data_IF_887208380141
#
_entry.id   IF_887208380141
#
_cell.length_a   1.000
_cell.length_b   1.000
_cell.length_c   1.000
_cell.angle_alpha   90.00
_cell.angle_beta   90.00
_cell.angle_gamma   90.00
#
_symmetry.space_group_name_H-M   'P 1'
#
loop_
_entity.id
_entity.type
_entity.pdbx_description
1 polymer ?
#
# COMPACT_ATOMS: atom_id res chain seq x y z
N UNK A 1 31.83 1.06 -87.74
CA UNK A 1 32.65 1.42 -86.82
C UNK A 1 31.54 2.19 -85.57
N UNK A 2 30.73 1.63 -85.17
CA UNK A 2 29.98 2.05 -83.74
C UNK A 2 29.64 1.17 -82.92
N UNK A 3 30.27 1.13 -82.07
CA UNK A 3 30.43 0.16 -80.50
C UNK A 3 29.93 1.35 -79.58
N UNK A 4 29.32 1.09 -78.72
CA UNK A 4 28.95 1.49 -77.20
C UNK A 4 28.08 2.31 -77.25
N UNK A 5 26.72 2.41 -76.65
CA UNK A 5 26.16 3.18 -76.11
C UNK A 5 25.02 2.29 -75.15
N UNK A 6 24.72 0.95 -74.43
CA UNK A 6 24.00 0.09 -74.34
C UNK A 6 24.59 -0.51 -73.36
N UNK A 7 25.00 0.41 -71.91
CA UNK A 7 25.49 -0.16 -70.47
C UNK A 7 25.10 0.82 -69.46
N UNK A 8 24.88 1.95 -69.75
CA UNK A 8 24.50 2.73 -68.80
C UNK A 8 23.06 2.83 -68.00
N UNK A 9 21.93 1.77 -68.61
CA UNK A 9 20.72 2.20 -68.21
C UNK A 9 20.52 0.80 -67.23
N UNK A 10 20.84 0.12 -67.36
CA UNK A 10 21.07 -1.45 -66.32
C UNK A 10 21.51 -1.13 -64.98
N UNK A 11 22.87 -0.70 -64.81
CA UNK A 11 23.36 0.16 -64.02
C UNK A 11 22.82 0.69 -62.83
N UNK A 12 22.18 1.88 -63.65
CA UNK A 12 21.14 2.70 -63.00
C UNK A 12 19.80 2.09 -62.26
N UNK A 13 19.10 0.89 -63.03
CA UNK A 13 18.22 0.11 -62.77
C UNK A 13 18.58 -0.50 -61.66
N UNK A 14 19.67 -0.99 -61.53
CA UNK A 14 20.05 -2.12 -59.98
C UNK A 14 20.51 -0.81 -59.19
N UNK A 15 20.67 -0.01 -59.09
CA UNK A 15 21.03 1.29 -57.96
C UNK A 15 20.08 1.45 -57.49
N UNK A 16 19.08 2.03 -58.15
CA UNK A 16 17.67 2.35 -57.74
C UNK A 16 17.16 1.76 -56.98
N UNK A 17 17.38 0.34 -57.54
CA UNK A 17 16.44 -1.48 -57.12
C UNK A 17 17.43 -1.26 -55.61
N UNK A 18 18.34 -1.26 -55.55
CA UNK A 18 19.30 -1.30 -53.87
C UNK A 18 18.94 -0.19 -53.23
N UNK A 19 18.85 1.13 -53.18
CA UNK A 19 18.60 1.99 -53.05
C UNK A 19 16.85 1.54 -52.23
N UNK A 20 15.83 1.06 -53.09
CA UNK A 20 14.60 1.03 -52.75
C UNK A 20 14.73 -0.74 -51.14
N UNK A 21 15.63 -1.27 -51.43
CA UNK A 21 15.82 -2.69 -50.50
C UNK A 21 16.27 -2.25 -49.27
N UNK A 22 17.93 -1.20 -49.21
CA UNK A 22 17.77 -0.46 -48.10
C UNK A 22 16.90 0.66 -47.16
N UNK A 23 16.55 1.37 -47.92
CA UNK A 23 15.19 1.93 -47.40
C UNK A 23 14.17 1.03 -46.75
N UNK A 24 13.80 0.02 -47.33
CA UNK A 24 13.06 -0.72 -46.83
C UNK A 24 13.56 -1.54 -45.87
N UNK A 25 14.91 -2.16 -45.68
CA UNK A 25 15.13 -2.56 -44.64
C UNK A 25 15.51 -1.95 -43.42
N UNK A 26 15.48 -0.31 -43.81
CA UNK A 26 15.84 0.22 -42.14
C UNK A 26 14.54 0.76 -41.77
N UNK A 27 13.33 1.21 -43.02
CA UNK A 27 12.40 1.12 -42.35
C UNK A 27 11.76 -0.30 -41.68
N UNK A 28 11.48 -0.90 -42.21
CA UNK A 28 11.36 -2.22 -41.08
C UNK A 28 12.04 -2.79 -40.18
N UNK A 29 12.91 -2.29 -39.73
CA UNK A 29 13.71 -2.00 -38.45
C UNK A 29 13.80 -1.13 -37.30
N UNK A 30 13.07 0.15 -38.40
CA UNK A 30 13.32 1.25 -37.43
C UNK A 30 11.22 0.72 -36.52
N UNK A 31 10.49 0.78 -37.82
CA UNK A 31 8.87 0.21 -37.32
C UNK A 31 8.92 -1.01 -36.36
N UNK A 32 9.60 -2.28 -36.34
CA UNK A 32 10.38 -3.59 -35.28
C UNK A 32 11.05 -2.72 -34.00
N UNK A 33 11.41 -2.10 -33.84
CA UNK A 33 12.31 -1.60 -32.63
C UNK A 33 11.13 -0.35 -31.98
N UNK A 34 10.31 0.49 -32.80
CA UNK A 34 9.29 1.16 -32.26
C UNK A 34 8.46 0.01 -31.61
N UNK A 35 7.96 -0.84 -32.42
CA UNK A 35 6.99 -1.34 -31.60
C UNK A 35 7.13 -2.80 -30.87
N UNK A 36 8.82 -2.47 -30.82
CA UNK A 36 9.04 -3.44 -28.88
C UNK A 36 9.37 -2.51 -28.23
N UNK A 37 9.91 -1.22 -28.20
CA UNK A 37 9.64 -0.18 -27.56
C UNK A 37 8.45 0.38 -26.97
N UNK A 38 7.59 0.62 -27.86
CA UNK A 38 6.23 0.77 -27.76
C UNK A 38 5.23 -0.34 -27.16
N UNK A 39 5.23 -1.61 -27.39
CA UNK A 39 4.52 -2.20 -27.01
C UNK A 39 4.74 -3.43 -25.82
N UNK A 40 6.61 -3.41 -25.84
CA UNK A 40 7.01 -4.86 -25.24
C UNK A 40 7.29 -4.10 -23.69
N UNK A 41 7.98 -2.76 -23.98
CA UNK A 41 8.51 -1.89 -22.69
C UNK A 41 7.63 -1.80 -21.91
N UNK A 42 5.73 -0.80 -22.57
CA UNK A 42 4.77 -0.72 -21.53
C UNK A 42 3.86 -1.78 -20.80
N UNK A 43 4.05 -3.12 -21.71
CA UNK A 43 3.71 -4.23 -21.27
C UNK A 43 4.08 -5.19 -20.19
N UNK A 44 6.00 -5.18 -20.47
CA UNK A 44 6.75 -6.07 -19.03
C UNK A 44 6.31 -4.71 -17.53
N UNK A 45 7.07 -3.80 -17.89
CA UNK A 45 6.78 -2.88 -16.89
C UNK A 45 5.54 -2.43 -15.97
N UNK A 46 4.00 -2.18 -17.15
CA UNK A 46 3.01 -1.93 -16.64
C UNK A 46 2.32 -3.22 -15.92
N UNK A 47 2.47 -4.81 -16.26
CA UNK A 47 2.28 -5.61 -15.51
C UNK A 47 2.90 -5.85 -14.30
N UNK A 48 4.49 -4.96 -14.29
CA UNK A 48 5.23 -5.54 -13.20
C UNK A 48 4.46 -4.33 -11.76
N UNK A 49 4.27 -3.22 -12.36
CA UNK A 49 3.79 -1.97 -11.49
C UNK A 49 2.52 -2.22 -11.21
N UNK A 50 1.87 -2.95 -11.92
CA UNK A 50 0.01 -3.33 -11.58
C UNK A 50 0.25 -4.03 -10.10
N UNK A 51 1.61 -5.45 -10.53
CA UNK A 51 1.48 -6.35 -9.17
C UNK A 51 1.93 -6.12 -7.60
N UNK A 52 2.96 -5.02 -7.96
CA UNK A 52 3.68 -4.92 -6.81
C UNK A 52 3.39 -3.76 -6.11
N UNK A 53 2.91 -3.51 -4.55
CA UNK A 53 2.53 -1.81 -4.30
C UNK A 53 4.20 -1.74 -3.54
N UNK A 54 4.32 -0.50 -3.76
CA UNK A 54 5.82 0.09 -3.73
C UNK A 54 6.21 0.04 -2.32
N UNK A 55 5.14 0.08 -0.91
CA UNK A 55 4.81 0.06 0.05
C UNK A 55 5.76 -1.50 0.30
N UNK A 56 5.04 -2.05 0.02
CA UNK A 56 5.99 -3.31 0.29
C UNK A 56 7.04 -3.77 -0.40
N UNK A 57 7.59 -2.91 -1.48
CA UNK A 57 9.29 -2.91 -1.86
C UNK A 57 9.55 -2.41 -0.38
N UNK A 58 9.53 -0.95 -0.66
CA UNK A 58 10.13 -0.27 0.84
C UNK A 58 9.90 -1.25 2.27
N UNK A 59 8.98 -2.03 2.41
CA UNK A 59 9.15 -2.79 4.11
C UNK A 59 10.30 -4.04 3.92
N UNK A 60 10.71 -4.73 2.29
CA UNK A 60 11.62 -5.84 1.75
C UNK A 60 13.14 -4.81 1.89
N UNK A 61 13.16 -3.35 2.02
CA UNK A 61 14.37 -2.78 1.77
C UNK A 61 14.35 -2.49 3.65
N UNK A 62 13.27 -2.84 4.25
CA UNK A 62 14.11 -2.56 5.78
C UNK A 62 15.23 -3.91 5.74
N UNK A 63 16.51 -3.45 6.44
CA UNK A 63 18.02 -4.69 6.57
C UNK A 63 17.27 -5.23 8.06
N UNK A 64 16.16 -5.89 7.99
CA UNK A 64 15.53 -7.03 9.31
C UNK A 64 16.59 -8.26 9.19
N UNK A 65 17.00 -8.71 10.23
CA UNK A 65 17.94 -10.08 9.84
C UNK A 65 16.58 -10.97 9.43
N UNK A 66 16.85 -11.71 8.95
CA UNK A 66 16.25 -13.26 8.00
C UNK A 66 15.46 -14.05 9.37
N UNK A 67 15.78 -13.95 10.51
CA UNK A 67 14.77 -14.94 11.36
C UNK A 67 14.18 -14.09 12.15
N UNK A 68 14.05 -12.66 12.02
CA UNK A 68 12.83 -12.05 12.17
C UNK A 68 11.61 -11.77 11.42
N UNK A 69 11.90 -11.84 10.12
CA UNK A 69 11.20 -12.29 9.04
C UNK A 69 11.08 -13.35 8.20
N UNK A 70 10.40 -14.64 9.12
CA UNK A 70 10.04 -15.20 8.30
C UNK A 70 8.78 -15.84 7.86
N UNK A 71 8.42 -16.00 6.85
CA UNK A 71 7.10 -16.62 6.23
C UNK A 71 6.19 -15.32 6.53
N UNK A 72 6.67 -14.43 5.42
CA UNK A 72 6.27 -13.12 5.33
C UNK A 72 4.82 -13.15 4.52
N UNK A 73 3.81 -12.41 4.91
CA UNK A 73 2.37 -12.89 4.47
C UNK A 73 2.22 -11.03 4.38
N UNK A 74 2.54 -10.80 2.82
CA UNK A 74 1.40 -9.27 2.61
C UNK A 74 -0.34 -9.21 2.13
N UNK A 75 -1.08 -8.60 2.78
CA UNK A 75 -2.03 -8.25 2.52
C UNK A 75 -2.41 -6.62 2.01
N UNK A 76 -3.14 -6.20 1.15
CA UNK A 76 -3.68 -5.20 0.69
C UNK A 76 -5.14 -5.33 1.03
N UNK A 77 -5.99 -4.92 1.71
CA UNK A 77 -7.42 -4.20 1.51
C UNK A 77 -7.92 -2.95 1.20
N UNK A 78 -8.47 -3.20 0.31
CA UNK A 78 -9.27 -1.84 -0.60
C UNK A 78 -9.13 -1.51 -1.51
N UNK A 79 -9.87 -0.63 -2.54
CA UNK A 79 -9.87 -0.36 -3.96
C UNK A 79 -8.90 0.58 -3.91
N UNK A 80 -7.84 0.17 -5.26
CA UNK A 80 -7.31 0.87 -6.22
C UNK A 80 -8.21 2.06 -7.11
N UNK A 81 -9.21 2.46 -7.20
CA UNK A 81 -9.60 3.22 -7.50
C UNK A 81 -10.86 3.89 -6.82
N UNK A 82 -10.63 3.90 -5.38
CA UNK A 82 -10.85 4.88 -4.38
C UNK A 82 -10.52 6.45 -4.39
N UNK A 83 -11.11 7.30 -4.96
CA UNK A 83 -10.75 8.61 -4.78
C UNK A 83 -10.60 9.14 -3.57
N UNK A 84 -10.10 8.54 -2.51
CA UNK A 84 -9.66 8.58 -1.33
C UNK A 84 -8.86 7.40 -0.93
N UNK A 85 -8.69 7.87 0.67
CA UNK A 85 -7.39 7.14 1.62
C UNK A 85 -7.95 5.67 1.36
N UNK A 86 -8.34 4.65 1.31
CA UNK A 86 -8.87 3.09 1.53
C UNK A 86 -7.73 2.46 1.57
N UNK A 87 -6.92 2.37 1.02
CA UNK A 87 -5.80 1.42 1.24
C UNK A 87 -5.26 1.09 2.09
N UNK A 88 -5.18 0.25 2.63
CA UNK A 88 -4.87 -0.34 4.27
C UNK A 88 -4.14 -1.33 3.64
N UNK A 89 -2.16 -1.64 4.02
CA UNK A 89 -1.02 -2.55 3.76
C UNK A 89 -0.79 -3.34 5.07
N UNK A 90 -1.38 -4.44 5.10
CA UNK A 90 -0.40 -4.83 6.08
C UNK A 90 0.42 -6.45 6.09
N UNK A 91 1.69 -6.17 6.68
CA UNK A 91 2.72 -7.10 6.57
C UNK A 91 2.64 -8.09 8.17
N UNK A 92 2.21 -9.39 7.70
CA UNK A 92 2.64 -10.42 8.80
C UNK A 92 3.92 -11.41 8.47
N UNK A 93 5.02 -11.59 9.75
CA UNK A 93 5.74 -11.66 9.53
C UNK A 93 5.90 -13.19 11.05
N UNK A 94 6.92 -13.51 10.89
CA UNK A 94 7.06 -15.26 11.57
C UNK A 94 8.24 -14.76 12.17
N UNK A 95 8.89 -14.35 13.53
CA UNK A 95 10.49 -14.75 14.20
C UNK A 95 10.78 -15.38 15.22
N UNK A 96 11.47 -16.27 14.36
CA UNK A 96 12.25 -17.14 15.51
C UNK A 96 12.70 -17.05 16.69
N UNK A 97 13.09 -15.82 17.28
CA UNK A 97 13.43 -14.92 18.15
C UNK A 97 12.02 -14.98 19.42
N UNK A 98 12.44 -14.35 20.55
CA UNK A 98 10.97 -13.73 21.54
C UNK A 98 11.04 -12.05 20.92
N UNK A 99 9.67 -12.00 21.38
CA UNK A 99 9.29 -10.14 20.98
C UNK A 99 9.86 -9.31 20.93
N UNK A 100 10.60 -9.45 22.74
CA UNK A 100 11.83 -8.34 22.89
C UNK A 100 12.95 -8.55 21.98
N UNK A 101 13.49 -9.18 21.58
CA UNK A 101 14.60 -9.12 20.62
C UNK A 101 14.47 -8.73 19.25
N UNK A 102 12.88 -9.47 18.76
CA UNK A 102 12.08 -9.06 17.40
C UNK A 102 11.79 -7.71 17.23
N UNK A 103 11.74 -6.92 18.67
CA UNK A 103 11.16 -5.46 18.36
C UNK A 103 12.26 -4.84 18.58
N UNK A 104 13.31 -5.45 19.01
CA UNK A 104 14.88 -4.36 18.76
C UNK A 104 15.40 -4.65 17.18
N UNK A 105 15.23 -5.64 16.14
CA UNK A 105 15.73 -5.70 15.47
C UNK A 105 14.58 -4.93 14.45
N UNK A 106 13.25 -4.72 14.14
CA UNK A 106 12.54 -3.81 13.51
C UNK A 106 12.91 -2.16 13.70
N UNK A 107 13.02 -2.13 15.34
CA UNK A 107 12.95 -0.75 15.36
C UNK A 107 14.34 -0.09 14.61
N UNK A 108 15.37 -0.62 15.27
CA UNK A 108 16.56 -0.46 14.64
C UNK A 108 16.47 -0.15 13.05
N UNK A 109 15.92 -1.03 12.07
CA UNK A 109 15.70 -1.17 10.95
C UNK A 109 15.26 -0.40 10.52
N UNK A 110 13.60 0.25 11.14
CA UNK A 110 13.21 1.21 11.06
C UNK A 110 13.69 2.67 10.91
N UNK A 111 14.40 2.95 12.11
CA UNK A 111 15.14 4.03 12.05
C UNK A 111 16.48 3.74 11.25
N UNK A 112 16.93 3.30 10.90
CA UNK A 112 18.34 3.31 10.09
C UNK A 112 17.16 3.50 8.42
N UNK A 113 16.09 3.05 8.07
CA UNK A 113 15.35 3.36 7.12
C UNK A 113 14.51 4.63 7.16
N UNK A 114 15.11 5.88 8.12
CA UNK A 114 14.52 6.83 8.14
C UNK A 114 13.16 6.90 8.58
N UNK A 115 12.52 6.18 9.26
CA UNK A 115 11.12 6.34 10.06
C UNK A 115 11.52 6.68 11.75
N UNK A 116 10.87 7.96 11.74
CA UNK A 116 10.42 8.54 13.04
C UNK A 116 9.74 7.92 14.06
N UNK A 117 9.99 7.88 15.10
CA UNK A 117 8.97 7.42 16.69
C UNK A 117 8.35 8.40 16.67
N UNK A 118 6.36 7.84 16.39
CA UNK A 118 5.68 9.03 16.52
C UNK A 118 5.23 8.51 17.61
N UNK A 119 5.07 9.47 18.61
CA UNK A 119 4.16 9.75 19.73
C UNK A 119 2.91 10.39 19.70
N UNK A 120 1.85 10.07 20.06
CA UNK A 120 0.12 10.33 19.77
C UNK A 120 -0.44 9.63 20.31
N UNK A 121 -1.62 10.03 21.68
CA UNK A 121 -2.07 10.13 22.40
C UNK A 121 -3.16 8.36 22.18
N UNK A 122 -3.41 8.42 20.83
CA UNK A 122 -4.08 7.07 20.40
C UNK A 122 -3.07 5.86 19.78
N UNK A 123 -1.80 6.26 19.94
CA UNK A 123 -1.21 5.15 20.00
C UNK A 123 -0.22 4.24 21.18
N UNK A 124 -0.57 2.91 21.02
CA UNK A 124 -1.51 2.11 20.57
C UNK A 124 -3.01 2.44 20.77
N UNK A 125 -3.96 2.35 19.53
CA UNK A 125 -5.04 2.48 19.99
C UNK A 125 -6.09 1.96 20.38
N UNK A 126 -5.44 0.62 21.16
CA UNK A 126 -5.67 -0.25 22.30
C UNK A 126 -4.79 -0.73 23.22
N UNK A 127 -4.81 -1.00 24.42
CA UNK A 127 -4.01 -0.58 25.44
C UNK A 127 -3.31 -2.54 25.34
N UNK A 128 -1.92 -2.45 25.01
CA UNK A 128 -1.50 -3.61 24.86
C UNK A 128 -0.79 -3.78 26.15
N UNK A 129 -1.08 -5.55 26.96
CA UNK A 129 -0.30 -6.18 27.57
C UNK A 129 1.01 -6.14 27.81
N UNK A 130 1.36 -5.74 28.36
CA UNK A 130 3.30 -5.91 28.47
C UNK A 130 3.96 -6.92 28.30
N UNK A 131 2.99 -8.12 28.31
CA UNK A 131 3.56 -9.95 28.64
C UNK A 131 3.14 -10.39 27.08
N UNK A 132 2.04 -9.64 26.49
CA UNK A 132 1.60 -10.38 25.19
C UNK A 132 2.29 -9.31 24.20
N UNK A 133 2.88 -8.54 23.92
CA UNK A 133 3.84 -7.81 23.27
C UNK A 133 4.44 -6.10 22.93
N UNK A 134 4.95 -5.39 22.35
CA UNK A 134 5.32 -4.44 22.23
C UNK A 134 4.42 -3.94 20.77
N UNK A 135 4.12 -2.65 21.01
CA UNK A 135 3.61 -1.62 19.99
C UNK A 135 4.29 -0.52 19.55
N UNK A 136 4.20 -0.10 18.69
CA UNK A 136 5.16 1.12 18.34
C UNK A 136 4.24 1.98 17.26
N UNK A 137 4.07 3.36 16.94
CA UNK A 137 4.39 3.88 16.12
C UNK A 137 5.17 4.38 15.02
N UNK A 138 5.09 4.45 13.62
CA UNK A 138 6.34 5.03 12.92
C UNK A 138 5.67 5.93 12.23
N UNK A 139 6.25 7.51 11.90
CA UNK A 139 6.53 8.00 10.53
C UNK A 139 6.94 8.40 9.66
N UNK A 140 6.93 8.48 8.39
CA UNK A 140 7.59 9.12 7.17
C UNK A 140 7.41 9.55 6.26
N UNK A 141 7.70 10.37 5.59
CA UNK A 141 6.97 11.26 4.52
C UNK A 141 5.36 11.34 4.40
N UNK A 142 4.52 10.31 3.48
CA UNK A 142 3.33 10.34 3.14
C UNK A 142 2.39 9.40 3.45
N UNK A 143 3.63 8.35 5.00
CA UNK A 143 2.87 7.35 5.49
C UNK A 143 2.76 7.07 7.10
N UNK A 144 2.24 6.88 7.81
CA UNK A 144 2.36 6.07 9.09
C UNK A 144 2.22 4.50 9.26
N UNK A 145 3.51 3.99 10.04
CA UNK A 145 3.56 3.05 10.41
C UNK A 145 3.18 2.16 11.62
N UNK A 146 2.30 1.36 12.15
CA UNK A 146 2.13 0.68 12.92
C UNK A 146 2.74 -0.42 13.11
N UNK A 147 3.72 -1.09 14.19
CA UNK A 147 4.46 -1.89 14.63
C UNK A 147 4.15 -2.59 15.70
N UNK A 148 3.63 -3.49 15.69
CA UNK A 148 2.97 -4.37 16.39
C UNK A 148 3.67 -6.12 16.74
N UNK A 149 4.38 -6.17 17.86
CA UNK A 149 5.47 -7.71 18.19
C UNK A 149 4.46 -8.39 19.14
N UNK A 150 3.87 -9.82 18.54
CA UNK A 150 3.35 -10.20 19.63
C UNK A 150 3.77 -11.59 20.03
N UNK A 151 3.68 -12.15 20.94
CA UNK A 151 3.66 -13.73 21.29
C UNK A 151 3.10 -14.42 19.82
N UNK A 152 3.58 -15.75 19.60
CA UNK A 152 2.98 -16.06 18.40
C UNK A 152 1.95 -16.57 18.04
N UNK A 153 1.49 -16.80 16.85
CA UNK A 153 -0.02 -17.39 16.71
C UNK A 153 -0.25 -18.75 17.77
N UNK A 154 0.26 -19.62 17.43
CA UNK A 154 0.29 -20.95 18.29
C UNK A 154 0.39 -20.86 19.96
N UNK A 155 0.84 -19.60 20.37
CA UNK A 155 0.04 -19.09 21.73
C UNK A 155 -1.18 -18.40 21.84
N UNK A 156 -1.73 -17.55 21.06
CA UNK A 156 -2.73 -17.44 21.25
C UNK A 156 -4.22 -17.88 20.79
N UNK A 157 -3.71 -18.82 20.39
CA UNK A 157 -4.76 -20.24 20.12
C UNK A 157 -4.68 -20.87 21.08
N UNK A 158 -3.71 -20.87 21.95
CA UNK A 158 -3.91 -21.78 23.20
C UNK A 158 -4.77 -20.90 24.34
N UNK A 159 -4.48 -19.71 24.55
CA UNK A 159 -5.35 -18.41 25.27
C UNK A 159 -6.71 -18.85 25.11
N UNK A 160 -6.95 -18.88 23.41
CA UNK A 160 -8.69 -18.80 23.57
C UNK A 160 -8.85 -20.45 23.37
N UNK A 161 -8.15 -21.33 22.99
CA UNK A 161 -8.54 -23.41 24.00
C UNK A 161 -8.82 -23.03 25.17
N UNK A 162 -7.84 -22.23 26.14
CA UNK A 162 -8.25 -22.30 27.67
C UNK A 162 -9.02 -21.42 28.06
N UNK A 163 -9.77 -20.81 27.27
CA UNK A 163 -11.07 -20.13 27.37
C UNK A 163 -12.30 -20.99 27.42
N UNK A 164 -11.86 -22.14 25.89
CA UNK A 164 -13.48 -22.60 25.32
C UNK A 164 -13.60 -24.27 25.99
N UNK A 165 -12.25 -24.60 26.54
CA UNK A 165 -11.78 -25.99 26.85
C UNK A 165 -11.55 -26.30 25.54
N UNK A 166 -11.34 -26.04 24.52
CA UNK A 166 -10.78 -26.57 23.19
C UNK A 166 -9.29 -27.87 23.89
N UNK A 167 -8.50 -28.32 23.11
CA UNK A 167 -7.57 -29.49 23.52
C UNK A 167 -6.37 -28.15 23.31
N UNK A 168 -5.53 -27.91 23.81
CA UNK A 168 -4.51 -26.94 23.49
C UNK A 168 -3.31 -27.09 23.06
N UNK A 169 -2.95 -26.74 22.01
CA UNK A 169 -1.65 -27.27 21.09
C UNK A 169 -0.35 -27.25 21.92
N UNK A 170 0.39 -28.15 21.92
CA UNK A 170 1.24 -28.62 23.07
C UNK A 170 2.29 -27.23 23.43
N UNK A 171 2.56 -26.79 23.91
CA UNK A 171 2.96 -25.21 24.33
C UNK A 171 4.49 -25.49 24.27
N UNK A 172 4.92 -26.53 24.33
CA UNK A 172 6.75 -26.77 23.83
C UNK A 172 7.33 -26.32 22.70
N UNK A 173 6.67 -26.54 21.75
CA UNK A 173 6.87 -26.29 20.61
C UNK A 173 6.86 -24.74 19.47
N UNK A 174 6.16 -24.14 21.02
CA UNK A 174 5.78 -22.59 20.41
C UNK A 174 7.21 -21.61 20.78
N UNK A 175 7.92 -21.45 19.46
CA UNK A 175 9.04 -20.23 20.03
C UNK A 175 9.01 -19.19 19.05
N UNK A 176 8.91 -17.97 19.44
CA UNK A 176 9.68 -17.07 17.99
C UNK A 176 8.23 -16.09 18.60
N UNK A 177 7.95 -15.21 18.02
CA UNK A 177 7.41 -14.20 17.59
C UNK A 177 6.27 -14.00 16.83
N UNK A 178 4.94 -13.26 16.38
CA UNK A 178 4.90 -12.44 15.23
C UNK A 178 4.98 -11.45 15.32
N UNK A 179 5.08 -10.58 14.13
CA UNK A 179 5.12 -9.29 13.55
C UNK A 179 4.06 -8.82 12.62
N UNK A 180 3.14 -8.23 13.37
CA UNK A 180 2.35 -7.07 12.39
C UNK A 180 2.53 -6.01 11.99
N UNK A 181 2.72 -5.35 10.51
CA UNK A 181 2.98 -4.19 10.83
C UNK A 181 1.89 -3.51 9.28
N UNK A 182 1.46 -2.43 9.98
CA UNK A 182 0.35 -1.61 9.05
C UNK A 182 0.22 -0.40 8.77
N UNK A 183 1.03 -0.38 7.68
CA UNK A 183 1.16 1.12 7.05
C UNK A 183 0.02 1.75 6.22
N UNK A 184 -0.62 3.08 6.49
CA UNK A 184 -1.95 3.75 5.57
C UNK A 184 -1.16 4.77 5.88
N UNK A 185 -1.63 5.99 4.82
CA UNK A 185 -1.73 7.52 4.44
C UNK A 185 -1.47 8.07 5.29
N UNK A 186 -0.61 9.03 6.11
CA UNK A 186 -0.64 10.17 6.55
C UNK A 186 -1.85 11.07 7.02
N UNK A 187 -2.18 11.21 5.64
CA UNK A 187 -3.47 11.64 5.41
C UNK A 187 -5.26 11.22 5.84
N UNK A 188 -4.78 9.91 5.85
CA UNK A 188 -5.68 8.90 6.41
C UNK A 188 -6.14 9.13 7.70
N UNK A 189 -4.57 9.17 8.42
CA UNK A 189 -4.17 8.99 9.63
C UNK A 189 -5.05 9.89 10.51
N UNK A 190 -5.59 10.14 11.21
CA UNK A 190 -6.95 11.23 12.17
C UNK A 190 -5.88 11.43 13.42
N UNK A 191 -4.92 10.56 14.04
CA UNK A 191 -4.78 10.11 15.09
C UNK A 191 -3.71 11.83 15.37
N UNK A 192 -3.59 12.55 16.51
CA UNK A 192 -3.06 13.59 16.34
C UNK A 192 -3.06 14.85 15.72
N UNK A 193 -4.42 14.63 14.91
CA UNK A 193 -4.90 15.74 14.21
C UNK A 193 -6.01 16.65 15.45
N UNK A 194 -5.75 17.98 15.70
CA UNK A 194 -6.29 18.92 16.33
C UNK A 194 -7.96 18.57 16.11
N UNK A 195 -8.32 18.39 17.09
CA UNK A 195 -10.07 17.80 17.34
C UNK A 195 -10.62 19.49 16.47
N UNK A 196 -11.38 19.32 15.48
CA UNK A 196 -11.93 20.18 14.88
C UNK A 196 -13.12 20.72 15.56
N UNK A 197 -12.72 21.86 16.88
CA UNK A 197 -13.67 22.45 17.17
C UNK A 197 -14.57 23.34 15.84
N UNK A 198 -15.58 22.70 15.93
CA UNK A 198 -17.11 23.14 15.26
C UNK A 198 -16.99 24.63 15.86
N UNK A 199 -16.96 25.05 14.39
CA UNK A 199 -16.76 26.76 14.64
C UNK A 199 -18.00 27.30 15.32
N UNK A 200 -18.27 27.85 16.31
CA UNK A 200 -19.48 28.09 17.06
C UNK A 200 -20.69 29.03 16.93
N UNK A 201 -20.26 29.33 15.39
CA UNK A 201 -21.00 29.70 14.21
C UNK A 201 -22.10 29.28 13.18
N UNK A 202 -21.90 27.87 13.43
CA UNK A 202 -22.73 27.02 12.77
C UNK A 202 -23.97 26.91 13.80
N UNK A 203 -24.81 27.95 13.30
CA UNK A 203 -26.10 28.23 14.50
C UNK A 203 -27.16 26.43 14.10
N UNK A 204 -27.09 26.21 15.32
CA UNK A 204 -27.90 25.14 15.67
C UNK A 204 -29.07 25.64 14.80
N UNK A 205 -29.35 24.98 14.25
CA UNK A 205 -30.85 24.03 13.82
C UNK A 205 -31.82 23.94 14.76
N UNK A 206 -32.71 24.85 14.96
CA UNK A 206 -33.62 24.43 16.32
C UNK A 206 -34.05 23.41 15.98
N UNK A 207 -33.94 22.30 16.57
CA UNK A 207 -35.05 21.15 16.20
C UNK A 207 -36.78 21.96 16.20
N UNK A 208 -37.36 21.44 14.84
CA UNK A 208 -38.80 21.86 14.54
C UNK A 208 -39.76 21.32 16.06
N UNK A 209 -39.99 22.70 16.37
CA UNK A 209 -40.86 22.38 17.88
C UNK A 209 -42.26 22.31 17.03
N UNK A 210 -42.90 20.80 16.24
CA UNK A 210 -44.44 21.06 16.33
C UNK A 210 -45.15 21.18 17.71
N UNK A 211 -45.36 22.65 17.53
CA UNK A 211 -45.90 23.37 18.42
C UNK A 211 -47.35 22.99 17.62
N UNK A 212 -48.29 22.45 18.74
CA UNK A 212 -49.78 22.38 18.17
C UNK A 212 -50.45 23.47 18.80
N UNK A 213 -50.44 24.41 17.56
CA UNK A 213 -50.80 26.00 17.92
C UNK A 213 -52.15 25.84 17.78
N UNK A 214 -53.25 25.85 18.23
CA UNK A 214 -54.25 25.95 18.01
C UNK A 214 -55.30 27.19 17.47
N UNK A 215 -53.98 28.52 18.14
CA UNK A 215 -54.78 29.81 17.21
C UNK A 215 -53.61 29.92 15.85
N UNK A 216 -53.35 29.66 15.18
CA UNK A 216 -53.25 29.18 13.75
C UNK A 216 -54.45 28.44 12.53
N UNK A 217 -55.27 28.54 13.48
CA UNK A 217 -56.65 28.19 12.64
C UNK A 217 -57.29 29.32 12.18
N UNK A 218 -57.50 30.42 10.91
CA UNK A 218 -57.91 31.39 10.20
C UNK A 218 -59.37 32.32 10.78
N UNK A 219 -59.50 32.45 11.29
CA UNK A 219 -60.57 33.19 12.22
C UNK A 219 -61.55 33.39 10.94
N UNK A 220 -62.92 32.83 10.80
CA UNK A 220 -63.61 33.15 9.44
C UNK A 220 -64.27 34.50 9.59
N UNK A 221 -63.80 35.39 8.31
CA UNK A 221 -64.47 37.15 7.72
C UNK A 221 -65.59 36.94 8.16
N UNK A 222 -66.03 37.75 8.89
CA UNK A 222 -67.82 37.79 8.83
C UNK A 222 -68.43 38.52 8.18
N UNK A 223 -69.63 38.43 8.34
CA UNK A 223 -71.20 38.91 7.40
C UNK A 223 -71.55 38.38 6.06
#
# INVERSE_FOLDING_TARGET
MTADEDDGDDAKGGFLEKLRTQRRLRVVTLVSLAAVVLLVLPAFFGLRAAGNDPVFGSLNALDVPSWAAEKVDDQSSGSRWCFMDCTFRERIAQSAKPFQETTQAYTAALSAAGWQPWKVAECPEQPVGKDDGTYSCWKRDEFTLDLWVRLPECQVDQVAAQETGTEPVDPKNCTGSTVSIKVQNAIADTRGEPEVQESPLVGETPDPVLSNDPLLEPTPSAS
#
